data_IF_641804641168
#
_entry.id   IF_641804641168
#
_cell.length_a   1.000
_cell.length_b   1.000
_cell.length_c   1.000
_cell.angle_alpha   90.00
_cell.angle_beta   90.00
_cell.angle_gamma   90.00
#
_symmetry.space_group_name_H-M   'P 1'
#
loop_
_entity.id
_entity.type
_entity.pdbx_description
1 polymer ?
#
# COMPACT_ATOMS: atom_id res chain seq x y z
N UNK A 1 -6.73 -2.35 0.66
CA UNK A 1 -5.70 -2.26 1.88
C UNK A 1 -6.03 -4.04 2.27
N UNK A 2 -4.92 -4.99 2.24
CA UNK A 2 -4.96 -5.96 2.66
C UNK A 2 -5.20 -6.40 4.04
N UNK A 3 -6.17 -6.28 4.92
CA UNK A 3 -6.66 -6.47 5.81
C UNK A 3 -6.62 -7.85 5.83
N UNK A 4 -6.46 -8.32 7.49
CA UNK A 4 -6.76 -9.82 8.02
C UNK A 4 -7.85 -10.37 7.14
N UNK A 5 -9.16 -9.60 7.07
CA UNK A 5 -11.01 -9.87 7.04
C UNK A 5 -10.78 -9.98 5.22
N UNK A 6 -9.87 -9.10 4.52
CA UNK A 6 -9.89 -9.64 3.30
C UNK A 6 -9.03 -10.28 2.86
N UNK A 7 -7.78 -10.76 3.67
CA UNK A 7 -6.82 -11.60 3.67
C UNK A 7 -8.09 -13.25 3.62
N UNK A 8 -8.56 -13.04 4.72
CA UNK A 8 -9.14 -14.39 5.35
C UNK A 8 -10.40 -14.72 4.24
N UNK A 9 -10.81 -13.64 3.35
CA UNK A 9 -11.65 -13.88 1.87
C UNK A 9 -11.33 -14.08 0.84
N UNK A 10 -10.01 -14.41 0.80
CA UNK A 10 -8.81 -14.65 -0.07
C UNK A 10 -8.34 -16.21 0.38
N UNK A 11 -9.22 -17.06 1.74
CA UNK A 11 -8.46 -17.46 1.84
C UNK A 11 -7.07 -18.18 2.36
N UNK A 12 -6.74 -16.73 2.95
CA UNK A 12 -5.21 -17.07 3.23
C UNK A 12 -5.46 -17.13 4.53
N UNK A 13 -5.23 -17.74 5.03
CA UNK A 13 -5.02 -18.07 6.87
C UNK A 13 -4.13 -17.15 7.68
N UNK A 14 -5.09 -16.04 8.43
CA UNK A 14 -4.62 -15.30 9.06
C UNK A 14 -5.27 -15.00 10.30
N UNK A 15 -4.98 -14.16 11.28
CA UNK A 15 -5.28 -13.85 12.74
C UNK A 15 -6.27 -12.71 12.43
N UNK A 16 -7.45 -13.07 12.97
CA UNK A 16 -8.85 -12.45 12.74
C UNK A 16 -8.99 -10.89 13.25
N UNK A 17 -7.79 -10.68 14.38
CA UNK A 17 -8.00 -9.41 15.49
C UNK A 17 -7.07 -8.83 14.72
N UNK A 18 -7.24 -7.16 14.82
CA UNK A 18 -6.57 -6.10 14.68
C UNK A 18 -5.42 -6.20 15.32
N UNK A 19 -3.76 -6.19 14.32
CA UNK A 19 -2.45 -6.21 15.22
C UNK A 19 -2.55 -5.08 16.03
N UNK A 20 -3.23 -3.95 15.66
CA UNK A 20 -3.25 -2.50 16.55
C UNK A 20 -3.53 -2.86 17.14
N UNK A 21 -4.76 -3.00 18.01
CA UNK A 21 -5.60 -2.71 19.16
C UNK A 21 -5.64 -4.06 19.75
N UNK A 22 -5.91 -5.28 19.12
CA UNK A 22 -5.75 -6.53 19.33
C UNK A 22 -7.30 -7.25 20.02
N UNK A 23 -8.45 -6.20 19.81
CA UNK A 23 -9.62 -6.36 20.16
C UNK A 23 -10.58 -6.51 19.35
N UNK A 24 -10.46 -6.02 18.12
CA UNK A 24 -11.92 -6.44 17.15
C UNK A 24 -11.35 -6.73 15.45
N UNK A 25 -11.84 -7.03 15.11
CA UNK A 25 -11.75 -8.01 13.39
C UNK A 25 -10.96 -6.72 12.99
N UNK A 26 -9.83 -6.86 12.20
CA UNK A 26 -9.11 -6.29 11.05
C UNK A 26 -9.71 -6.37 9.66
N UNK A 27 -11.06 -5.35 9.87
CA UNK A 27 -11.48 -4.42 8.38
C UNK A 27 -10.50 -3.85 8.00
N UNK A 28 -11.29 -2.86 6.52
CA UNK A 28 -10.27 -1.92 6.17
C UNK A 28 -10.65 -0.26 7.73
N UNK A 29 -12.45 -0.14 7.90
CA UNK A 29 -13.14 0.20 8.44
C UNK A 29 -12.50 0.34 9.45
N UNK A 30 -12.42 -0.79 10.62
CA UNK A 30 -11.88 -0.64 11.64
C UNK A 30 -10.48 0.14 11.70
N UNK A 31 -9.99 -0.63 11.02
CA UNK A 31 -8.31 -0.24 11.21
C UNK A 31 -8.13 1.54 10.83
N UNK A 32 -9.12 1.95 9.85
CA UNK A 32 -8.93 3.73 9.68
C UNK A 32 -9.77 4.46 10.30
N UNK A 33 -10.83 3.47 11.22
CA UNK A 33 -11.82 4.62 11.93
C UNK A 33 -12.08 4.50 13.45
N UNK A 34 -12.46 2.96 13.03
CA UNK A 34 -12.99 2.57 14.88
C UNK A 34 -11.92 2.02 15.92
N UNK A 35 -10.42 1.68 15.46
CA UNK A 35 -9.58 1.30 16.31
C UNK A 35 -9.10 2.23 17.24
N UNK A 36 -9.39 1.62 18.49
CA UNK A 36 -8.18 2.81 19.50
C UNK A 36 -7.69 3.36 19.43
N UNK A 37 -6.26 2.98 18.95
CA UNK A 37 -4.66 3.43 18.44
C UNK A 37 -4.95 4.11 17.38
N UNK A 38 -5.58 4.24 16.23
CA UNK A 38 -5.93 4.61 15.42
C UNK A 38 -6.56 6.36 15.77
N UNK A 39 -7.79 5.94 16.40
CA UNK A 39 -8.63 7.36 16.82
C UNK A 39 -7.48 8.16 18.10
N UNK A 40 -6.47 7.21 18.84
CA UNK A 40 -5.56 8.39 19.48
C UNK A 40 -4.57 9.47 18.25
N UNK A 41 -3.92 8.60 17.70
CA UNK A 41 -3.27 9.02 16.45
C UNK A 41 -4.10 10.36 15.87
N UNK A 42 -5.43 10.17 15.13
CA UNK A 42 -5.84 10.96 14.57
C UNK A 42 -5.90 12.42 15.38
N UNK A 43 -6.44 11.98 17.17
CA UNK A 43 -6.63 13.07 18.07
C UNK A 43 -5.36 14.17 18.26
N UNK A 44 -4.43 13.05 18.66
CA UNK A 44 -3.01 13.80 18.49
C UNK A 44 -2.72 14.41 17.33
N UNK A 45 -3.10 14.38 15.96
CA UNK A 45 -2.93 15.33 14.99
C UNK A 45 -4.02 16.66 15.31
N UNK A 46 -4.60 16.64 15.94
CA UNK A 46 -5.87 17.53 15.86
C UNK A 46 -7.00 17.60 14.86
N UNK A 47 -6.90 16.35 14.83
CA UNK A 47 -7.57 16.01 13.45
C UNK A 47 -9.09 16.14 13.79
N UNK A 48 -10.05 17.43 13.71
CA UNK A 48 -11.52 17.49 14.07
C UNK A 48 -12.22 16.99 12.82
N UNK A 49 -12.38 16.48 11.97
CA UNK A 49 -13.05 16.44 10.70
C UNK A 49 -13.98 15.13 11.32
N UNK A 50 -15.17 15.89 10.64
CA UNK A 50 -16.47 14.09 10.24
C UNK A 50 -15.68 13.24 9.93
N UNK A 51 -14.25 12.78 10.20
CA UNK A 51 -13.75 11.34 9.65
C UNK A 51 -14.63 10.10 10.25
N UNK A 52 -15.49 10.51 11.16
CA UNK A 52 -16.62 9.34 11.85
C UNK A 52 -18.03 9.24 11.41
N UNK A 53 -18.65 9.80 10.48
CA UNK A 53 -19.26 9.70 9.81
C UNK A 53 -19.82 8.30 9.75
N UNK A 54 -20.64 7.79 10.54
CA UNK A 54 -20.78 6.36 10.88
C UNK A 54 -21.86 5.75 9.73
N UNK A 55 -22.22 6.61 8.71
CA UNK A 55 -23.12 6.11 8.00
C UNK A 55 -22.88 5.86 6.14
N UNK A 56 -21.52 6.24 6.24
CA UNK A 56 -20.54 6.19 5.22
C UNK A 56 -19.46 4.50 4.97
N UNK A 57 -19.77 3.96 4.29
CA UNK A 57 -18.75 2.89 4.02
C UNK A 57 -17.64 3.26 3.53
N UNK A 58 -16.55 2.09 3.96
CA UNK A 58 -15.23 2.97 3.68
C UNK A 58 -14.67 2.92 2.47
N UNK A 59 -15.40 2.85 1.63
CA UNK A 59 -15.56 3.17 0.02
C UNK A 59 -15.39 4.25 -0.53
N UNK A 60 -16.93 5.05 0.29
CA UNK A 60 -17.12 6.43 0.08
C UNK A 60 -16.55 7.65 0.76
N UNK A 61 -16.39 7.37 1.76
CA UNK A 61 -15.84 7.99 3.50
C UNK A 61 -14.11 8.90 2.86
N UNK A 62 -13.96 7.91 1.61
CA UNK A 62 -12.58 8.80 1.25
C UNK A 62 -12.67 10.09 0.08
N UNK A 63 -13.50 9.63 -0.63
CA UNK A 63 -14.23 10.77 -1.45
C UNK A 63 -15.30 11.72 -0.58
N UNK A 64 -15.97 11.74 0.23
CA UNK A 64 -16.41 13.17 0.78
C UNK A 64 -15.86 13.17 1.68
N UNK A 65 -14.41 12.94 2.43
CA UNK A 65 -13.22 13.74 3.07
C UNK A 65 -12.66 14.94 2.12
N UNK A 66 -12.13 14.33 0.91
CA UNK A 66 -11.27 15.15 0.05
C UNK A 66 -12.26 16.24 -0.24
N UNK A 67 -13.67 16.08 -1.09
CA UNK A 67 -14.58 17.20 -1.26
C UNK A 67 -15.32 18.19 -0.30
N UNK A 68 -14.85 18.02 0.89
CA UNK A 68 -15.24 18.49 2.23
C UNK A 68 -14.07 19.54 2.93
N UNK A 69 -12.88 19.19 2.84
CA UNK A 69 -12.11 19.47 3.64
C UNK A 69 -11.15 20.41 3.01
N UNK A 70 -10.44 20.80 3.36
CA UNK A 70 -9.30 22.22 2.84
C UNK A 70 -8.36 21.25 2.66
N UNK A 71 -7.29 21.67 1.73
CA UNK A 71 -5.61 21.18 1.12
C UNK A 71 -5.19 20.36 2.08
N UNK A 72 -4.70 21.37 2.94
CA UNK A 72 -4.19 20.88 3.99
C UNK A 72 -4.46 19.80 4.93
N UNK A 73 -5.68 19.48 4.78
CA UNK A 73 -6.53 18.80 5.50
C UNK A 73 -6.14 17.48 4.74
N UNK A 74 -6.33 17.88 3.50
CA UNK A 74 -6.97 16.15 2.67
C UNK A 74 -5.58 15.68 2.72
N UNK A 75 -3.97 16.52 2.52
CA UNK A 75 -2.75 16.10 3.15
C UNK A 75 -2.72 15.49 4.53
N UNK A 76 -3.25 15.62 4.94
CA UNK A 76 -3.15 15.51 6.74
C UNK A 76 -3.96 13.88 6.49
N UNK A 77 -5.24 13.70 6.11
CA UNK A 77 -6.05 12.34 5.98
C UNK A 77 -4.71 11.48 4.81
N UNK A 78 -4.23 12.05 4.19
CA UNK A 78 -3.39 10.92 3.18
C UNK A 78 -2.45 10.52 3.79
N UNK A 79 -1.84 11.43 4.48
CA UNK A 79 -0.63 10.72 5.46
C UNK A 79 -0.71 10.03 6.31
N UNK A 80 -2.03 10.38 7.29
CA UNK A 80 -2.51 9.79 8.25
C UNK A 80 -2.70 8.22 7.94
N UNK A 81 -3.28 7.91 6.56
CA UNK A 81 -3.84 6.91 5.96
C UNK A 81 -2.78 5.65 5.71
N UNK A 82 -1.77 6.84 4.97
CA UNK A 82 -0.39 5.78 4.82
C UNK A 82 0.36 5.30 5.73
N UNK A 83 0.91 6.40 7.03
CA UNK A 83 1.06 5.97 8.20
C UNK A 83 0.38 5.08 9.38
N UNK A 84 -0.70 4.71 8.70
CA UNK A 84 -1.23 3.58 9.65
C UNK A 84 -1.05 2.40 9.00
N UNK A 85 -1.18 2.64 7.58
CA UNK A 85 -0.54 1.19 6.77
C UNK A 85 0.82 0.90 6.86
N UNK A 86 1.47 1.85 7.16
CA UNK A 86 3.13 1.47 7.24
C UNK A 86 3.18 0.97 8.50
N UNK A 87 2.64 1.73 9.46
CA UNK A 87 2.89 0.99 10.50
C UNK A 87 2.06 -0.83 10.66
N UNK A 88 1.39 -0.99 10.14
CA UNK A 88 0.70 -2.52 10.41
C UNK A 88 1.76 -3.12 9.35
N UNK A 89 2.00 -3.20 8.19
CA UNK A 89 2.95 -3.24 7.23
C UNK A 89 4.00 -3.59 7.89
N UNK A 90 5.14 -2.83 8.65
CA UNK A 90 6.70 -2.97 9.41
C UNK A 90 6.13 -4.08 10.57
N UNK A 91 4.78 -3.58 11.30
CA UNK A 91 4.87 -5.06 12.49
C UNK A 91 4.66 -6.44 11.69
N UNK A 92 4.13 -6.75 10.83
CA UNK A 92 3.49 -7.85 9.87
C UNK A 92 5.26 -8.39 9.34
N UNK A 93 5.79 -7.64 8.13
CA UNK A 93 6.87 -8.26 7.47
C UNK A 93 8.19 -7.61 8.07
N UNK A 94 8.70 -6.59 9.90
CA UNK A 94 9.50 -6.54 10.20
C UNK A 94 9.81 -6.51 11.74
N UNK A 95 8.49 -7.10 12.33
CA UNK A 95 7.85 -7.62 13.58
C UNK A 95 8.17 -6.17 14.66
N UNK A 96 8.12 -5.27 13.72
CA UNK A 96 8.61 -3.99 14.67
C UNK A 96 7.05 -3.11 14.70
N UNK A 97 6.82 -2.61 16.07
CA UNK A 97 5.77 -1.90 15.95
C UNK A 97 6.39 0.02 16.59
N UNK A 98 5.24 0.84 15.90
CA UNK A 98 6.20 1.99 15.93
C UNK A 98 4.88 3.04 17.13
N UNK A 99 5.78 3.37 17.95
CA UNK A 99 4.86 4.59 19.06
C UNK A 99 3.73 5.49 18.31
N UNK A 100 2.61 5.55 18.93
CA UNK A 100 2.33 6.91 18.82
C UNK A 100 2.67 8.27 18.62
N UNK A 101 3.99 8.58 19.30
CA UNK A 101 5.19 9.83 18.88
C UNK A 101 5.30 9.53 17.34
N UNK A 102 5.86 8.15 17.30
CA UNK A 102 6.55 7.99 15.59
C UNK A 102 5.66 8.00 14.61
N UNK A 103 4.62 8.02 14.48
CA UNK A 103 3.43 8.13 13.99
C UNK A 103 3.20 9.65 13.68
N UNK A 104 3.05 10.45 14.62
CA UNK A 104 2.81 11.84 14.96
C UNK A 104 4.05 12.41 13.81
N UNK A 105 5.00 12.08 14.48
CA UNK A 105 6.35 12.82 13.98
C UNK A 105 6.45 12.53 12.33
N UNK A 106 6.31 11.08 11.58
CA UNK A 106 5.87 10.68 10.52
C UNK A 106 4.84 11.62 9.68
N UNK A 107 3.63 11.70 10.01
CA UNK A 107 2.67 12.60 9.12
C UNK A 107 3.39 14.09 9.05
N UNK A 108 3.46 14.61 10.38
CA UNK A 108 3.91 16.11 10.59
C UNK A 108 5.29 16.46 9.22
N UNK A 109 5.95 15.62 9.57
CA UNK A 109 7.23 15.81 8.98
C UNK A 109 7.20 15.65 7.15
N UNK A 110 6.24 14.73 6.92
CA UNK A 110 6.09 14.94 5.53
C UNK A 110 5.50 15.69 5.30
N UNK A 111 4.32 16.17 5.84
CA UNK A 111 3.36 17.64 5.50
C UNK A 111 4.21 18.97 5.54
N UNK A 112 5.07 18.97 6.27
CA UNK A 112 6.08 20.07 5.85
C UNK A 112 6.84 19.57 4.86
N UNK A 113 7.46 18.99 4.53
CA UNK A 113 8.01 18.87 3.25
C UNK A 113 7.16 18.58 2.03
N UNK A 114 6.01 18.90 2.28
CA UNK A 114 5.15 19.05 0.73
C UNK A 114 5.17 20.39 0.77
N UNK A 115 4.72 21.08 2.14
CA UNK A 115 4.64 22.26 1.89
C UNK A 115 5.66 23.23 1.60
N UNK A 116 6.81 22.62 1.93
CA UNK A 116 7.90 23.24 1.88
C UNK A 116 8.19 22.57 0.06
N UNK A 117 7.69 22.17 -0.55
CA UNK A 117 8.39 21.92 -1.98
C UNK A 117 7.27 22.79 -2.81
N UNK A 118 6.12 23.19 -2.12
CA UNK A 118 4.71 24.17 -2.89
C UNK A 118 5.32 25.25 -2.34
N UNK A 119 6.32 25.86 -1.53
CA UNK A 119 6.88 27.22 -1.42
C UNK A 119 8.21 27.57 -2.38
N UNK A 120 8.75 26.62 -2.70
CA UNK A 120 9.76 26.69 -3.61
C UNK A 120 9.38 26.57 -5.17
N UNK A 121 8.13 26.38 -5.24
CA UNK A 121 7.41 26.79 -7.06
C UNK A 121 8.72 25.51 -7.59
N UNK A 122 8.60 24.27 -7.22
CA UNK A 122 9.45 22.99 -8.31
C UNK A 122 8.89 23.51 -9.50
N UNK A 123 9.28 23.76 -10.70
CA UNK A 123 8.70 23.37 -11.49
C UNK A 123 8.22 21.63 -11.94
N UNK A 124 6.55 22.30 -11.45
CA UNK A 124 5.76 20.99 -12.24
C UNK A 124 6.58 20.19 -12.87
N UNK A 125 7.42 18.97 -12.82
CA UNK A 125 7.63 18.14 -13.58
C UNK A 125 6.65 17.77 -14.81
N UNK A 126 6.80 18.59 -15.70
CA UNK A 126 5.60 17.83 -16.71
C UNK A 126 6.39 16.34 -17.12
N UNK A 127 6.52 15.84 -16.52
CA UNK A 127 6.47 14.42 -16.91
C UNK A 127 5.40 14.26 -17.63
N UNK A 128 5.87 14.05 -18.77
CA UNK A 128 5.06 13.21 -20.13
C UNK A 128 4.70 12.61 -19.29
N UNK A 129 3.30 12.13 -19.35
CA UNK A 129 3.12 11.49 -18.40
C UNK A 129 2.72 10.04 -19.21
N UNK A 130 3.77 9.15 -18.68
CA UNK A 130 3.54 7.44 -19.95
C UNK A 130 2.72 6.95 -18.81
N UNK A 131 1.18 7.07 -19.77
CA UNK A 131 0.49 6.33 -19.65
C UNK A 131 0.55 5.11 -20.27
N UNK A 132 0.86 4.17 -19.03
CA UNK A 132 0.54 2.75 -19.73
C UNK A 132 -0.68 2.34 -20.21
N UNK A 133 0.13 2.34 -21.83
CA UNK A 133 -1.31 1.99 -22.80
C UNK A 133 -0.79 0.12 -22.97
N UNK A 134 -1.88 -0.61 -22.85
CA UNK A 134 -1.69 -1.82 -24.15
C UNK A 134 -1.02 -1.84 -25.72
N UNK A 135 -0.09 -2.40 -25.35
CA UNK A 135 0.71 -2.21 -27.00
C UNK A 135 -0.59 -2.83 -27.91
N UNK A 136 0.16 -1.99 -29.03
CA UNK A 136 -0.78 -2.61 -30.42
C UNK A 136 -1.17 -3.99 -30.80
N UNK A 137 -2.11 -3.74 -31.47
CA UNK A 137 -2.72 -5.63 -31.68
C UNK A 137 -1.63 -5.95 -32.37
N UNK A 138 -1.94 -7.56 -31.62
CA UNK A 138 -0.97 -8.55 -32.26
C UNK A 138 0.30 -8.48 -31.26
N UNK A 139 0.72 -7.67 -30.06
CA UNK A 139 1.77 -7.66 -28.75
C UNK A 139 1.09 -8.29 -27.66
N UNK A 140 2.12 -9.55 -27.82
CA UNK A 140 1.69 -9.83 -25.89
C UNK A 140 2.15 -8.86 -24.91
N UNK A 141 1.90 -8.44 -23.94
CA UNK A 141 2.59 -8.17 -22.40
C UNK A 141 2.84 -8.83 -21.54
N UNK A 142 4.17 -9.01 -21.25
CA UNK A 142 4.45 -10.24 -20.50
C UNK A 142 5.03 -9.06 -19.00
N UNK A 143 4.10 -9.22 -17.87
CA UNK A 143 4.87 -9.04 -16.28
C UNK A 143 5.02 -9.89 -15.70
N UNK A 144 6.30 -9.46 -14.88
CA UNK A 144 6.93 -10.33 -14.45
C UNK A 144 7.40 -10.01 -12.93
N UNK A 145 7.20 -10.88 -11.76
CA UNK A 145 7.99 -9.93 -10.90
C UNK A 145 8.88 -11.21 -10.27
N UNK A 146 9.09 -11.30 -8.72
CA UNK A 146 9.67 -11.72 -8.35
C UNK A 146 9.76 -11.59 -6.46
N UNK A 147 9.80 -12.96 -5.91
CA UNK A 147 9.61 -13.15 -4.29
C UNK A 147 11.02 -13.86 -3.87
N UNK A 148 11.80 -12.75 -3.24
CA UNK A 148 13.26 -13.41 -2.84
C UNK A 148 13.25 -13.89 -0.84
N UNK A 149 13.29 -15.20 -0.35
CA UNK A 149 13.85 -14.99 0.91
C UNK A 149 15.58 -15.33 0.87
N UNK A 150 15.92 -14.38 2.23
CA UNK A 150 17.28 -13.97 2.28
C UNK A 150 17.86 -15.16 3.06
N UNK A 151 17.38 -15.46 4.14
CA UNK A 151 17.65 -16.50 5.07
C UNK A 151 18.15 -17.88 4.34
N UNK A 152 17.21 -18.10 3.59
CA UNK A 152 17.14 -19.58 2.91
C UNK A 152 17.71 -19.61 1.67
N UNK A 153 18.00 -18.42 1.18
CA UNK A 153 18.85 -18.37 -0.34
C UNK A 153 17.72 -18.78 -1.41
N UNK A 154 16.22 -18.85 -1.35
CA UNK A 154 15.43 -19.15 -2.34
C UNK A 154 14.37 -18.11 -3.16
N UNK A 155 13.80 -18.27 -4.05
CA UNK A 155 13.33 -16.97 -4.96
C UNK A 155 12.11 -18.35 -5.16
N UNK A 156 10.96 -17.08 -5.93
CA UNK A 156 10.27 -17.82 -6.65
C UNK A 156 9.41 -16.65 -7.80
N UNK A 157 9.74 -16.47 -9.10
CA UNK A 157 9.52 -15.84 -10.27
C UNK A 157 8.04 -16.48 -10.26
N UNK A 158 7.20 -15.49 -10.81
CA UNK A 158 6.27 -15.15 -11.16
C UNK A 158 5.78 -14.44 -12.51
N UNK A 159 5.38 -14.99 -13.26
CA UNK A 159 5.04 -14.42 -14.71
C UNK A 159 3.62 -14.62 -15.23
N UNK A 160 3.27 -13.14 -15.94
CA UNK A 160 2.05 -13.45 -16.51
C UNK A 160 2.05 -12.65 -17.99
N UNK A 161 1.25 -13.71 -18.98
CA UNK A 161 1.17 -13.07 -20.30
C UNK A 161 0.17 -12.56 -21.05
N UNK A 162 -0.58 -11.64 -21.03
CA UNK A 162 -1.63 -10.91 -21.52
C UNK A 162 -1.64 -10.52 -23.44
N UNK A 163 -2.95 -10.11 -23.19
CA UNK A 163 -3.07 -10.05 -25.41
C UNK A 163 -3.90 -8.39 -24.54
N UNK A 164 -4.08 -8.02 -25.79
CA UNK A 164 -4.24 -6.57 -26.09
C UNK A 164 -5.41 -5.79 -25.11
N UNK A 165 -6.15 -7.26 -24.98
CA UNK A 165 -7.72 -7.41 -24.23
C UNK A 165 -7.51 -7.35 -22.96
N UNK A 166 -6.18 -7.83 -22.32
CA UNK A 166 -5.98 -8.04 -20.91
C UNK A 166 -6.10 -9.28 -21.02
N UNK A 167 -6.21 -10.03 -21.40
CA UNK A 167 -6.74 -11.17 -21.52
C UNK A 167 -5.26 -12.50 -21.16
N UNK A 168 -5.86 -13.43 -20.18
CA UNK A 168 -4.60 -13.66 -20.09
C UNK A 168 -3.90 -15.10 -20.85
N UNK A 169 -3.13 -15.21 -21.58
CA UNK A 169 -2.62 -15.68 -22.66
C UNK A 169 -1.78 -17.44 -21.85
N UNK A 170 -1.08 -16.77 -20.72
CA UNK A 170 -0.02 -17.82 -20.01
C UNK A 170 0.47 -17.17 -18.74
N UNK A 171 0.55 -18.06 -17.44
CA UNK A 171 1.10 -17.32 -16.93
C UNK A 171 2.04 -19.28 -15.93
N UNK A 172 3.24 -18.72 -15.69
CA UNK A 172 4.28 -19.24 -15.00
C UNK A 172 4.23 -18.82 -13.33
N UNK A 173 5.68 -20.28 -12.85
CA UNK A 173 5.91 -19.60 -11.87
C UNK A 173 7.18 -20.76 -11.69
N UNK A 174 8.10 -19.79 -11.56
CA UNK A 174 9.84 -20.96 -11.23
C UNK A 174 10.01 -20.61 -10.10
N UNK A 175 10.50 -21.78 -9.38
CA UNK A 175 11.47 -21.41 -7.88
C UNK A 175 12.40 -21.78 -8.07
N UNK A 176 13.61 -20.62 -7.37
CA UNK A 176 14.65 -20.55 -7.63
C UNK A 176 15.66 -21.45 -6.45
N UNK A 177 16.37 -22.07 -6.53
CA UNK A 177 17.62 -22.26 -5.24
C UNK A 177 18.87 -21.62 -4.99
N UNK A 178 19.44 -21.13 -4.23
CA UNK A 178 20.89 -20.91 -4.21
C UNK A 178 21.07 -19.34 -4.92
N UNK A 179 20.22 -18.77 -4.94
CA UNK A 179 20.48 -16.84 -5.33
C UNK A 179 21.26 -16.48 -4.73
N UNK A 180 21.78 -15.17 -5.06
CA UNK A 180 22.45 -14.78 -3.99
C UNK A 180 22.08 -13.46 -3.55
N UNK A 181 21.15 -12.56 -4.32
CA UNK A 181 20.45 -11.76 -4.29
C UNK A 181 19.27 -11.23 -4.74
N UNK A 182 18.50 -10.56 -4.17
CA UNK A 182 17.16 -10.50 -4.78
C UNK A 182 17.33 -9.54 -6.00
N UNK A 183 18.27 -8.81 -6.59
CA UNK A 183 18.75 -8.31 -7.93
C UNK A 183 18.74 -9.43 -8.91
N UNK A 184 19.55 -10.32 -8.19
CA UNK A 184 19.88 -11.69 -9.30
C UNK A 184 18.42 -12.44 -9.82
N UNK A 185 17.68 -12.38 -8.67
CA UNK A 185 16.16 -12.61 -9.02
C UNK A 185 15.20 -12.11 -9.85
N UNK A 186 15.61 -11.03 -9.71
CA UNK A 186 14.70 -10.13 -10.67
C UNK A 186 15.32 -9.71 -11.94
N UNK A 187 16.46 -10.44 -12.13
CA UNK A 187 17.06 -10.61 -13.83
C UNK A 187 16.50 -11.66 -14.07
N UNK A 188 17.07 -12.81 -13.49
CA UNK A 188 16.18 -14.22 -13.74
C UNK A 188 15.12 -13.96 -14.37
N UNK A 189 13.90 -13.45 -13.85
CA UNK A 189 12.68 -13.97 -13.73
C UNK A 189 12.43 -12.71 -15.14
N UNK A 190 13.37 -11.76 -15.53
CA UNK A 190 13.43 -11.48 -16.90
C UNK A 190 13.57 -12.30 -17.70
N UNK A 191 14.95 -13.03 -17.64
CA UNK A 191 15.40 -14.05 -18.74
C UNK A 191 14.40 -15.02 -18.82
N UNK A 192 13.37 -15.15 -18.04
CA UNK A 192 12.22 -16.21 -18.00
C UNK A 192 11.13 -15.89 -18.92
N UNK A 193 11.22 -14.88 -18.91
CA UNK A 193 9.61 -13.99 -19.65
C UNK A 193 9.74 -13.76 -20.88
N UNK A 194 10.53 -13.95 -21.56
CA UNK A 194 11.22 -13.63 -22.64
C UNK A 194 11.69 -15.05 -23.52
#
# INVERSE_FOLDING_TARGET
MPTYANLNKRHISTPILCLLCHTDLESVDHLLRFCPVTSQFLTSLRFTVRFMSKHLDYKYWPVEVFQTTDDRNRKLVTLSVWSIWFARNKLIHEGTSQTLSDLVVFVLGYLAKIEALEIVGYPRCFSTQIHWRPLDLDFITVNFDSSFNLQEKTSISGIIARNERGLVMGACTYPHINIADAFVVEARTYEQAI
#
